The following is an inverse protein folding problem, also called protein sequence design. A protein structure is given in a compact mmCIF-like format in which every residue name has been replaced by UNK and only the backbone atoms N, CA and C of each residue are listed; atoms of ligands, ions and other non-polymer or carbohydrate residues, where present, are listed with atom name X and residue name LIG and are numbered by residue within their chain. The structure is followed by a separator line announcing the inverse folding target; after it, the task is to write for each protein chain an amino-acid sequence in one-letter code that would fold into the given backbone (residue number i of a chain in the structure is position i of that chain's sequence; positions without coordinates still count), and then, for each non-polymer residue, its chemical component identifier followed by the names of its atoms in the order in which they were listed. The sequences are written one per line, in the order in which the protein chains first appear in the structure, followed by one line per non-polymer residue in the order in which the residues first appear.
data_IF_513164422628
#
_entry.id   IF_513164422628
#
_cell.length_a   1.000
_cell.length_b   1.000
_cell.length_c   1.000
_cell.angle_alpha   90.00
_cell.angle_beta   90.00
_cell.angle_gamma   90.00
#
_symmetry.space_group_name_H-M   'P 1'
#
loop_
_entity.id
_entity.type
_entity.pdbx_description
1 polymer ?
#
# COMPACT_ATOMS: atom_id res chain seq x y z
N UNK A 1 30.12 -7.15 -4.56
CA UNK A 1 28.59 -7.14 -4.43
C UNK A 1 28.23 -5.49 -5.13
N UNK A 2 27.84 -4.71 -5.95
CA UNK A 2 27.66 -3.72 -6.28
C UNK A 2 26.16 -3.42 -5.19
N UNK A 3 26.22 -2.03 -4.01
CA UNK A 3 25.16 -2.10 -3.17
C UNK A 3 24.14 -1.86 -3.90
N UNK A 4 23.07 -2.69 -3.25
CA UNK A 4 21.99 -2.44 -3.80
C UNK A 4 20.86 -1.05 -4.24
N UNK A 5 20.20 -0.96 -5.55
CA UNK A 5 19.85 0.12 -6.15
C UNK A 5 19.00 0.95 -5.10
N UNK A 6 19.91 2.39 -4.73
CA UNK A 6 19.20 3.38 -3.70
C UNK A 6 17.76 3.74 -4.32
N UNK A 7 17.04 3.32 -3.55
CA UNK A 7 15.33 4.42 -4.19
C UNK A 7 15.56 5.70 -4.09
N UNK A 8 15.26 6.40 -5.36
CA UNK A 8 15.73 7.31 -5.41
C UNK A 8 14.98 8.21 -6.96
N UNK A 9 14.00 9.36 -6.40
CA UNK A 9 13.21 9.65 -7.25
C UNK A 9 13.48 11.69 -7.00
N UNK A 10 13.53 11.93 -7.71
CA UNK A 10 13.70 13.65 -7.76
C UNK A 10 12.49 14.31 -8.94
N UNK A 11 11.91 13.61 -9.90
CA UNK A 11 10.93 14.11 -10.67
C UNK A 11 10.00 13.51 -11.40
N UNK A 12 8.53 13.46 -11.50
CA UNK A 12 7.69 12.73 -12.15
C UNK A 12 8.00 12.36 -13.46
N UNK A 13 8.65 12.95 -14.26
CA UNK A 13 8.99 12.72 -15.78
C UNK A 13 10.63 12.14 -15.86
N UNK A 14 11.57 11.95 -15.00
CA UNK A 14 12.63 11.33 -15.21
C UNK A 14 12.67 9.98 -15.83
N UNK A 15 13.97 9.68 -15.91
CA UNK A 15 14.02 8.07 -16.44
C UNK A 15 13.67 6.90 -15.09
N UNK A 16 12.48 6.35 -15.47
CA UNK A 16 11.99 5.34 -14.76
C UNK A 16 13.10 3.77 -14.75
N UNK A 17 13.60 3.79 -13.31
CA UNK A 17 14.56 2.76 -13.58
C UNK A 17 13.92 1.66 -12.79
N UNK A 18 13.43 1.76 -11.74
CA UNK A 18 12.51 1.08 -11.08
C UNK A 18 10.69 0.95 -10.71
N UNK A 19 10.18 0.16 -10.44
CA UNK A 19 8.94 0.45 -10.07
C UNK A 19 8.18 -0.87 -9.19
N UNK A 20 7.40 -0.77 -8.37
CA UNK A 20 6.53 -1.01 -7.54
C UNK A 20 4.94 -1.27 -8.18
N UNK A 21 4.55 -2.55 -8.90
CA UNK A 21 3.37 -2.83 -9.14
C UNK A 21 2.53 -3.90 -8.09
N UNK A 22 1.25 -4.13 -8.41
CA UNK A 22 0.87 -4.94 -7.68
C UNK A 22 -0.42 -5.35 -8.93
N UNK A 23 -0.43 -6.51 -9.18
CA UNK A 23 -1.17 -7.47 -10.52
C UNK A 23 -2.72 -7.56 -9.62
N UNK A 24 -3.49 -7.07 -10.06
CA UNK A 24 -4.57 -7.20 -9.87
C UNK A 24 -5.03 -9.11 -9.24
N UNK A 25 -5.63 -9.22 -7.70
CA UNK A 25 -5.83 -10.75 -7.33
C UNK A 25 -7.60 -10.70 -7.35
N UNK A 26 -7.32 -11.46 -6.24
CA UNK A 26 -8.88 -12.45 -5.80
C UNK A 26 -9.61 -10.89 -5.12
N UNK A 27 -8.47 -10.38 -4.62
CA UNK A 27 -8.96 -9.05 -3.75
C UNK A 27 -10.29 -8.43 -4.75
N UNK A 28 -10.00 -8.13 -6.10
CA UNK A 28 -11.26 -7.90 -6.64
C UNK A 28 -12.44 -8.11 -6.76
N UNK A 29 -12.53 -9.53 -6.36
CA UNK A 29 -13.58 -10.29 -6.32
C UNK A 29 -14.41 -9.76 -4.97
N UNK A 30 -13.92 -9.42 -4.22
CA UNK A 30 -15.14 -8.91 -3.22
C UNK A 30 -15.58 -7.64 -3.70
N UNK A 31 -15.37 -7.08 -5.11
CA UNK A 31 -15.95 -5.62 -5.69
C UNK A 31 -16.91 -5.99 -6.36
N UNK A 32 -18.60 -6.12 -5.32
CA UNK A 32 -19.74 -6.79 -6.34
C UNK A 32 -20.72 -5.39 -6.46
N UNK A 33 -21.81 -5.66 -6.80
CA UNK A 33 -22.69 -4.44 -7.33
C UNK A 33 -23.18 -3.86 -5.67
N UNK A 34 -22.95 -4.46 -4.59
CA UNK A 34 -23.19 -4.45 -3.25
C UNK A 34 -22.62 -3.61 -2.40
N UNK A 35 -21.64 -4.26 -3.06
CA UNK A 35 -19.71 -3.58 -1.87
C UNK A 35 -18.91 -2.61 -3.20
N UNK A 36 -19.21 -2.46 -4.30
CA UNK A 36 -18.70 -1.34 -5.12
C UNK A 36 -17.88 -0.20 -4.68
N UNK A 37 -19.26 0.64 -3.84
CA UNK A 37 -19.16 2.12 -3.40
C UNK A 37 -18.23 2.12 -1.91
N UNK A 38 -17.90 0.69 -1.45
CA UNK A 38 -17.57 0.39 -0.25
C UNK A 38 -15.73 0.30 -0.19
N UNK A 39 -15.71 -0.12 -1.43
CA UNK A 39 -14.40 -0.17 -1.94
C UNK A 39 -14.12 0.85 -2.77
N UNK A 40 -14.52 2.06 -3.03
CA UNK A 40 -14.42 3.03 -3.71
C UNK A 40 -14.82 2.47 -5.11
N UNK A 41 -15.39 1.93 -5.68
CA UNK A 41 -15.61 1.87 -7.33
C UNK A 41 -16.69 1.71 -7.67
N UNK A 42 -16.61 2.57 -8.76
CA UNK A 42 -17.97 3.21 -9.69
C UNK A 42 -18.43 1.80 -10.04
N UNK A 43 -17.92 1.34 -10.34
CA UNK A 43 -18.47 -0.05 -11.68
C UNK A 43 -17.83 -1.45 -10.99
N UNK A 44 -18.12 -3.17 -11.01
CA UNK A 44 -17.53 -3.91 -11.03
C UNK A 44 -16.67 -3.94 -12.22
N UNK A 45 -15.22 -4.77 -11.67
CA UNK A 45 -13.90 -4.82 -12.66
C UNK A 45 -14.27 -6.16 -12.73
N UNK A 46 -14.16 -6.74 -14.15
CA UNK A 46 -13.89 -8.22 -14.51
C UNK A 46 -12.60 -8.43 -14.02
N UNK A 47 -12.10 -9.21 -13.50
CA UNK A 47 -10.38 -9.72 -13.09
C UNK A 47 -9.75 -10.40 -14.66
N UNK A 48 -10.26 -11.29 -15.22
CA UNK A 48 -9.49 -11.75 -16.22
C UNK A 48 -8.77 -10.72 -17.11
N UNK A 49 -9.87 -9.94 -17.46
CA UNK A 49 -9.65 -8.74 -18.06
C UNK A 49 -8.45 -7.58 -17.32
N UNK A 50 -8.89 -7.04 -16.58
CA UNK A 50 -7.80 -6.26 -15.37
C UNK A 50 -6.31 -7.10 -15.78
N UNK A 51 -6.23 -8.74 -15.27
CA UNK A 51 -5.26 -8.63 -15.02
C UNK A 51 -4.42 -8.85 -16.60
N UNK A 52 -5.11 -9.35 -17.42
CA UNK A 52 -5.05 -9.18 -19.43
C UNK A 52 -4.23 -7.83 -18.83
N UNK A 53 -4.55 -6.86 -18.57
CA UNK A 53 -4.41 -5.65 -19.23
C UNK A 53 -3.12 -5.26 -18.19
N UNK A 54 -3.44 -5.55 -16.75
CA UNK A 54 -1.96 -5.10 -16.33
C UNK A 54 -0.94 -6.37 -16.73
N UNK A 55 -0.91 -7.42 -17.58
CA UNK A 55 0.18 -8.08 -17.26
C UNK A 55 0.92 -7.00 -19.17
N UNK A 56 -0.01 -6.65 -19.88
CA UNK A 56 0.35 -6.23 -21.14
C UNK A 56 1.16 -4.30 -20.65
N UNK A 57 0.40 -3.83 -19.67
CA UNK A 57 1.47 -2.93 -19.20
C UNK A 57 2.49 -3.38 -18.10
N UNK A 58 2.53 -4.09 -17.63
CA UNK A 58 4.38 -4.45 -17.06
C UNK A 58 4.79 -4.91 -17.90
N UNK A 59 4.47 -5.83 -19.12
CA UNK A 59 5.25 -6.45 -20.25
C UNK A 59 6.00 -4.73 -21.08
N UNK A 60 5.18 -3.87 -20.94
CA UNK A 60 5.80 -2.27 -21.27
C UNK A 60 7.04 -1.95 -20.53
N UNK A 61 6.66 -1.95 -18.97
CA UNK A 61 7.55 -1.56 -18.14
C UNK A 61 8.87 -2.21 -17.48
N UNK A 62 8.97 -3.45 -18.47
CA UNK A 62 10.06 -4.24 -18.24
C UNK A 62 10.68 -4.35 -19.48
N UNK A 63 10.31 -3.00 -20.15
CA UNK A 63 11.63 -2.38 -21.27
C UNK A 63 12.45 -1.51 -21.18
N UNK A 64 12.00 -1.02 -19.65
CA UNK A 64 12.55 0.59 -19.77
C UNK A 64 12.77 0.76 -18.13
N UNK A 65 12.58 -0.54 -16.95
CA UNK A 65 12.70 -0.51 -16.22
C UNK A 65 12.65 -1.74 -14.76
N UNK A 66 13.24 -1.88 -13.80
CA UNK A 66 12.97 -2.76 -13.07
C UNK A 66 11.43 -3.08 -12.75
N UNK A 67 11.47 -4.45 -12.83
CA UNK A 67 9.59 -4.31 -12.36
C UNK A 67 9.52 -5.47 -10.76
N UNK A 68 9.18 -4.54 -9.58
CA UNK A 68 8.53 -5.47 -8.42
C UNK A 68 7.75 -5.69 -8.12
N UNK A 69 7.15 -6.47 -8.04
CA UNK A 69 5.29 -6.81 -7.79
C UNK A 69 5.37 -7.15 -5.81
N UNK A 70 4.82 -6.61 -5.55
CA UNK A 70 4.10 -6.18 -4.28
C UNK A 70 3.91 -7.72 -3.69
N UNK A 71 3.21 -8.67 -4.06
CA UNK A 71 2.78 -9.91 -3.39
C UNK A 71 4.27 -10.66 -3.34
N UNK A 72 5.17 -10.68 -4.37
CA UNK A 72 6.24 -11.56 -4.17
C UNK A 72 7.47 -10.86 -3.20
N UNK A 73 7.20 -9.73 -3.08
CA UNK A 73 8.21 -8.43 -2.47
C UNK A 73 7.46 -9.47 -0.91
N UNK A 74 6.60 -8.54 -1.05
CA UNK A 74 6.11 -9.20 0.02
C UNK A 74 6.13 -10.59 1.09
N UNK A 75 6.37 -11.74 -0.19
CA UNK A 75 6.37 -13.34 0.29
C UNK A 75 8.11 -13.60 0.64
N UNK A 76 8.99 -12.88 0.14
CA UNK A 76 10.06 -13.30 0.46
C UNK A 76 10.18 -12.33 1.88
N UNK A 77 10.04 -12.04 2.09
CA UNK A 77 10.12 -11.00 3.53
C UNK A 77 9.26 -11.59 4.49
N UNK A 78 8.00 -12.01 4.26
CA UNK A 78 7.13 -12.56 5.05
C UNK A 78 7.51 -13.90 6.02
N UNK A 79 8.81 -14.39 5.61
CA UNK A 79 9.61 -15.79 6.13
C UNK A 79 10.07 -15.59 7.58
N UNK A 80 10.61 -14.31 7.41
CA UNK A 80 10.93 -13.17 8.78
C UNK A 80 10.49 -13.40 9.79
N UNK A 81 10.33 -14.19 11.33
CA UNK A 81 9.34 -13.82 12.48
C UNK A 81 9.13 -12.40 12.59
N UNK A 82 10.18 -11.57 12.63
CA UNK A 82 10.01 -10.02 13.26
C UNK A 82 9.06 -9.25 12.20
N UNK A 83 9.32 -9.41 10.96
CA UNK A 83 7.65 -8.98 9.51
C UNK A 83 6.90 -9.50 9.93
N UNK A 84 6.24 -10.99 10.00
CA UNK A 84 5.34 -11.89 10.49
C UNK A 84 4.91 -11.43 11.91
N UNK A 85 5.55 -11.13 12.81
CA UNK A 85 4.76 -10.54 14.29
C UNK A 85 4.31 -9.04 14.13
N UNK A 86 5.59 -8.12 13.38
CA UNK A 86 5.03 -6.42 13.21
C UNK A 86 3.67 -6.37 12.30
N UNK A 87 3.47 -7.54 11.03
CA UNK A 87 2.09 -7.09 10.38
C UNK A 87 0.58 -8.07 11.27
N UNK A 88 1.70 -8.65 12.24
CA UNK A 88 0.28 -9.72 12.83
C UNK A 88 -0.38 -9.02 14.13
N UNK A 89 0.27 -8.20 14.64
CA UNK A 89 0.42 -7.43 15.82
C UNK A 89 -0.23 -6.03 15.19
N UNK A 90 0.16 -5.45 13.92
CA UNK A 90 -0.74 -4.25 13.40
C UNK A 90 -2.42 -4.62 13.15
N UNK A 91 -2.30 -5.79 12.51
CA UNK A 91 -3.57 -6.39 11.90
C UNK A 91 -4.28 -6.48 13.17
N UNK A 92 -3.96 -7.36 14.03
CA UNK A 92 -4.61 -7.18 15.32
C UNK A 92 -5.09 -5.90 15.97
N UNK A 93 -4.54 -5.05 16.17
CA UNK A 93 -4.84 -3.68 16.61
C UNK A 93 -6.11 -3.14 16.08
N UNK A 94 -5.88 -3.25 14.77
CA UNK A 94 -7.37 -2.72 13.91
C UNK A 94 -8.37 -4.11 14.08
N UNK A 95 -8.00 -5.36 13.94
CA UNK A 95 -9.48 -6.10 13.77
C UNK A 95 -8.74 -6.80 15.26
N UNK A 96 -9.42 -6.98 16.00
CA UNK A 96 -9.02 -7.66 17.22
C UNK A 96 -9.80 -9.01 17.37
N UNK A 97 -9.36 -10.41 17.07
CA UNK A 97 -9.53 -11.47 16.71
C UNK A 97 -8.49 -12.56 17.20
N UNK A 98 -8.86 -13.24 17.79
CA UNK A 98 -8.19 -14.91 18.29
C UNK A 98 -8.19 -16.18 17.38
N UNK A 99 -9.39 -15.85 16.35
CA UNK A 99 -9.44 -16.54 15.03
C UNK A 99 -8.50 -16.03 14.08
N UNK A 100 -8.56 -14.65 13.76
CA UNK A 100 -7.62 -14.46 12.93
C UNK A 100 -6.06 -14.50 13.66
N UNK A 101 -5.84 -14.30 14.57
CA UNK A 101 -4.48 -14.74 15.16
C UNK A 101 -3.59 -16.39 15.04
N UNK A 102 -4.90 -17.03 15.25
CA UNK A 102 -4.84 -18.57 14.94
C UNK A 102 -4.23 -18.90 13.46
N UNK A 103 -5.04 -18.43 12.80
CA UNK A 103 -5.30 -18.36 11.23
C UNK A 103 -3.73 -17.74 10.64
N UNK A 104 -3.48 -16.86 10.76
CA UNK A 104 -2.15 -16.16 10.40
C UNK A 104 -0.98 -16.84 10.56
N UNK A 105 -1.02 -17.13 12.55
CA UNK A 105 -0.10 -18.24 12.53
C UNK A 105 0.29 -19.29 12.36
N UNK A 106 -0.49 -20.18 11.38
CA UNK A 106 -0.55 -21.50 11.45
C UNK A 106 -0.09 -21.27 9.52
N UNK A 107 -0.64 -20.08 8.70
CA UNK A 107 -0.35 -20.19 7.51
C UNK A 107 1.62 -20.54 6.68
N UNK A 108 1.52 -20.69 5.45
CA UNK A 108 2.95 -20.63 4.88
C UNK A 108 2.90 -19.11 4.78
N UNK A 109 4.30 -18.35 4.14
CA UNK A 109 4.32 -16.99 3.48
C UNK A 109 3.79 -16.85 2.55
N UNK A 110 3.24 -17.13 1.43
CA UNK A 110 2.66 -17.06 0.70
C UNK A 110 1.56 -16.77 0.82
N UNK A 111 0.93 -18.14 1.53
CA UNK A 111 -0.75 -17.99 2.22
C UNK A 111 -0.98 -16.75 3.25
N UNK A 112 0.19 -16.20 3.74
CA UNK A 112 -0.05 -15.60 4.88
C UNK A 112 0.03 -14.17 4.27
N UNK A 113 1.07 -13.87 3.08
CA UNK A 113 0.10 -12.55 1.97
C UNK A 113 -0.71 -12.57 1.58
N UNK A 114 -1.01 -13.95 0.70
CA UNK A 114 -2.31 -13.66 0.22
C UNK A 114 -3.64 -13.46 0.95
N UNK A 115 -3.60 -13.81 2.24
CA UNK A 115 -4.56 -13.64 3.00
C UNK A 115 -4.65 -12.27 3.54
N UNK A 116 -3.45 -11.86 3.83
CA UNK A 116 -3.18 -9.95 4.22
C UNK A 116 -3.72 -8.93 3.01
N UNK A 117 -4.04 -9.71 1.92
CA UNK A 117 -4.12 -8.87 0.57
C UNK A 117 -5.71 -9.55 -0.04
N UNK A 118 -6.05 -10.77 0.15
CA UNK A 118 -6.95 -11.04 -0.12
C UNK A 118 -8.49 -10.94 0.79
N UNK A 119 -8.04 -10.48 1.99
CA UNK A 119 -9.06 -10.75 2.98
C UNK A 119 -9.03 -11.90 3.89
N UNK A 120 -9.42 -11.68 5.13
CA UNK A 120 -10.14 -12.78 5.71
C UNK A 120 -11.44 -13.30 5.90
N UNK A 121 -11.91 -14.20 5.95
CA UNK A 121 -13.61 -13.88 5.91
C UNK A 121 -13.98 -14.24 7.18
N UNK A 122 -14.99 -13.77 7.63
CA UNK A 122 -15.31 -13.91 9.25
C UNK A 122 -16.65 -14.97 8.92
N UNK A 123 -16.47 -16.04 10.35
CA UNK A 123 -17.36 -17.01 10.39
C UNK A 123 -18.49 -16.64 10.98
N UNK A 124 -19.62 -15.91 10.22
CA UNK A 124 -21.04 -15.57 10.34
C UNK A 124 -22.06 -16.15 10.65
N UNK A 125 -21.50 -17.64 10.99
CA UNK A 125 -22.54 -18.55 11.60
C UNK A 125 -23.61 -19.12 10.38
N UNK A 126 -24.66 -19.43 10.76
CA UNK A 126 -25.25 -20.60 10.01
C UNK A 126 -26.50 -19.20 9.16
N UNK A 127 -27.16 -18.50 9.92
CA UNK A 127 -27.69 -17.39 9.51
C UNK A 127 -26.84 -17.08 8.54
N UNK A 128 -25.94 -16.15 8.31
CA UNK A 128 -24.98 -15.11 7.66
C UNK A 128 -24.66 -16.15 6.34
N UNK A 129 -24.15 -17.51 6.57
CA UNK A 129 -23.94 -18.23 5.14
C UNK A 129 -25.65 -18.45 4.75
N UNK A 130 -26.73 -18.78 5.57
CA UNK A 130 -28.16 -19.13 4.95
C UNK A 130 -28.47 -17.62 3.76
N UNK A 131 -28.12 -16.34 4.59
CA UNK A 131 -28.73 -14.97 3.90
C UNK A 131 -27.26 -15.02 2.05
N UNK A 132 -26.25 -15.71 2.46
CA UNK A 132 -25.28 -15.25 1.63
C UNK A 132 -24.29 -14.33 1.41
N UNK A 133 -24.20 -13.63 2.80
CA UNK A 133 -23.58 -12.75 3.36
C UNK A 133 -22.28 -12.83 3.88
N UNK A 134 -21.27 -12.18 2.75
CA UNK A 134 -20.06 -12.52 2.98
C UNK A 134 -19.57 -11.06 3.83
N UNK A 135 -19.20 -11.47 5.20
CA UNK A 135 -18.36 -10.27 6.05
C UNK A 135 -16.66 -10.64 6.18
N UNK A 136 -16.51 -10.26 6.35
CA UNK A 136 -14.91 -9.77 6.04
C UNK A 136 -14.53 -9.63 7.78
N UNK A 137 -13.57 -10.40 8.37
CA UNK A 137 -12.71 -9.83 9.75
C UNK A 137 -11.87 -8.85 9.46
N UNK A 138 -11.05 -9.63 8.06
CA UNK A 138 -9.95 -8.80 7.58
C UNK A 138 -10.47 -7.98 6.30
N UNK A 139 -10.62 -6.65 5.56
CA UNK A 139 -11.19 -6.77 4.41
C UNK A 139 -9.70 -6.39 3.69
N UNK A 140 -10.57 -7.79 2.08
CA UNK A 140 -9.59 -7.35 1.09
C UNK A 140 -9.21 -5.75 0.74
N UNK A 141 -8.02 -5.99 -0.20
CA UNK A 141 -7.49 -4.94 -0.88
C UNK A 141 -7.34 -4.49 -2.10
N UNK A 142 -8.52 -4.44 -3.01
CA UNK A 142 -9.31 -4.37 -4.16
C UNK A 142 -8.40 -3.42 -4.77
N UNK A 143 -8.13 -2.04 -4.29
CA UNK A 143 -6.84 -1.17 -4.44
C UNK A 143 -5.48 -0.72 -4.74
N UNK A 144 -5.22 -2.01 -3.71
CA UNK A 144 -3.54 -2.44 -4.00
C UNK A 144 -2.76 -1.93 -5.53
N UNK A 145 -3.47 -2.17 -6.23
CA UNK A 145 -2.60 -1.59 -7.44
C UNK A 145 -2.52 -0.76 -7.87
N UNK A 146 -3.47 0.56 -7.22
CA UNK A 146 -2.75 1.67 -7.11
C UNK A 146 -1.64 1.88 -5.85
N UNK A 147 -0.64 1.40 -6.13
CA UNK A 147 0.32 1.40 -5.04
C UNK A 147 1.19 3.09 -4.81
N UNK A 148 0.95 3.69 -5.81
CA UNK A 148 1.13 5.47 -5.67
C UNK A 148 0.60 5.99 -4.39
N UNK A 149 -0.43 5.46 -4.24
CA UNK A 149 -1.43 5.96 -3.16
C UNK A 149 -0.72 5.84 -1.68
N UNK A 150 -0.59 4.76 -1.55
CA UNK A 150 0.11 4.36 -0.06
C UNK A 150 1.81 4.40 0.20
N UNK A 151 2.29 4.73 -0.84
CA UNK A 151 3.74 4.74 -0.74
C UNK A 151 4.66 5.84 -1.54
N UNK A 152 4.99 6.57 -1.67
CA UNK A 152 5.82 7.96 -2.20
C UNK A 152 6.83 7.98 -1.79
N UNK A 153 7.34 8.20 -2.94
CA UNK A 153 9.19 8.50 -2.55
C UNK A 153 9.69 10.03 -3.07
N UNK A 154 9.94 10.35 -2.22
CA UNK A 154 10.89 12.07 -2.66
C UNK A 154 12.33 11.95 -1.93
N UNK A 155 13.47 12.72 -3.51
CA UNK A 155 14.74 12.07 -3.02
C UNK A 155 14.76 10.31 -3.01
N UNK A 156 15.78 10.17 -1.74
CA UNK A 156 16.17 9.15 -1.54
C UNK A 156 15.40 8.52 0.33
N UNK A 157 14.07 9.10 0.38
CA UNK A 157 13.07 8.73 1.33
C UNK A 157 11.84 8.22 0.77
N UNK A 158 11.63 7.46 1.59
CA UNK A 158 9.99 7.29 1.55
C UNK A 158 8.78 7.97 2.65
N UNK A 159 7.54 7.62 1.76
CA UNK A 159 6.79 8.32 2.80
C UNK A 159 5.71 7.82 2.99
N UNK A 160 4.97 6.86 3.70
CA UNK A 160 4.15 6.36 3.91
C UNK A 160 2.94 6.74 4.14
N UNK A 161 1.13 6.92 2.78
CA UNK A 161 0.33 7.53 2.75
C UNK A 161 -0.59 7.68 4.21
N UNK A 162 -1.33 8.45 4.71
CA UNK A 162 -2.53 7.98 5.28
C UNK A 162 -3.63 8.43 4.43
N UNK A 163 -3.77 7.22 4.05
CA UNK A 163 -5.65 7.26 3.47
C UNK A 163 -6.90 7.58 3.97
N UNK A 164 -7.34 8.11 2.95
CA UNK A 164 -8.46 9.00 3.37
C UNK A 164 -9.75 8.02 4.13
N UNK A 165 -9.83 6.64 3.50
CA UNK A 165 -10.87 5.67 3.44
C UNK A 165 -10.03 4.52 4.57
N UNK A 166 -10.93 4.09 5.38
CA UNK A 166 -10.54 3.48 6.40
C UNK A 166 -10.37 1.88 5.89
N UNK A 167 -11.48 1.73 5.15
CA UNK A 167 -10.96 0.34 3.96
C UNK A 167 -8.98 -0.10 3.78
N UNK A 168 -9.08 1.32 3.10
CA UNK A 168 -7.30 0.85 2.55
C UNK A 168 -6.24 1.12 3.47
N UNK A 169 -6.51 0.89 5.08
CA UNK A 169 -5.51 1.07 5.87
C UNK A 169 -4.27 0.28 5.99
N UNK A 170 -4.41 -1.36 5.56
CA UNK A 170 -3.87 -2.48 5.16
C UNK A 170 -2.91 -2.04 4.37
N UNK A 171 -3.26 -1.76 2.93
CA UNK A 171 -2.38 -1.22 2.06
C UNK A 171 -1.03 -0.26 2.79
N UNK A 172 -1.53 0.76 3.59
CA UNK A 172 -0.16 1.73 4.18
C UNK A 172 0.73 0.58 5.07
N UNK A 173 -0.05 -0.08 6.12
CA UNK A 173 1.05 -1.50 6.49
C UNK A 173 2.00 -2.32 5.69
N UNK A 174 1.30 -2.62 4.67
CA UNK A 174 1.43 -3.28 3.38
C UNK A 174 3.05 -2.94 2.98
N UNK A 175 2.70 -1.73 2.43
CA UNK A 175 3.66 -0.39 1.98
C UNK A 175 5.35 -0.15 3.07
N UNK A 176 4.51 0.17 4.08
CA UNK A 176 5.59 0.31 5.19
C UNK A 176 6.24 -1.05 5.58
N UNK A 177 6.04 -1.82 5.51
CA UNK A 177 6.52 -3.16 5.73
C UNK A 177 7.94 -3.54 4.68
N UNK A 178 7.14 -3.23 3.30
CA UNK A 178 8.29 -3.03 2.60
C UNK A 178 9.15 -2.42 2.33
N UNK A 179 8.97 -1.09 2.58
CA UNK A 179 9.94 0.12 2.99
C UNK A 179 10.66 0.01 4.46
N UNK A 180 10.32 -1.05 5.05
CA UNK A 180 11.08 -1.16 6.59
C UNK A 180 12.12 -2.35 6.09
N UNK A 181 11.67 -3.67 5.63
CA UNK A 181 12.30 -4.78 5.77
C UNK A 181 12.82 -5.63 4.27
N UNK A 182 11.95 -5.05 3.51
CA UNK A 182 12.97 -5.01 1.87
C UNK A 182 13.97 -4.54 1.90
N UNK A 183 15.20 -6.05 1.27
CA UNK A 183 16.35 -5.45 0.78
C UNK A 183 16.44 -4.34 -0.11
N UNK A 184 15.48 -3.99 -1.07
CA UNK A 184 15.53 -3.53 -2.08
C UNK A 184 15.02 -1.63 -2.02
N UNK A 185 13.82 -1.58 -1.00
CA UNK A 185 13.36 -0.71 -0.52
C UNK A 185 13.59 0.03 0.92
N UNK A 186 14.34 -0.83 1.99
CA UNK A 186 14.39 -0.44 3.37
C UNK A 186 15.62 0.61 3.06
N UNK A 187 16.70 1.05 2.22
CA UNK A 187 17.13 1.87 2.24
C UNK A 187 16.55 3.18 1.92
N UNK A 188 15.83 3.31 1.67
CA UNK A 188 15.35 4.81 1.71
C UNK A 188 14.67 5.41 2.74
N UNK A 189 14.55 4.52 3.70
CA UNK A 189 14.42 5.36 4.67
C UNK A 189 12.95 6.11 5.18
N UNK A 190 12.14 6.17 6.39
CA UNK A 190 10.96 6.56 6.26
C UNK A 190 10.71 7.76 7.03
N UNK A 191 11.31 8.93 6.17
CA UNK A 191 10.50 10.11 6.19
C UNK A 191 9.69 10.84 7.05
N UNK A 192 8.38 9.72 6.78
CA UNK A 192 7.05 10.34 7.12
C UNK A 192 6.00 8.85 7.21
N UNK A 193 5.62 8.87 8.46
CA UNK A 193 4.84 7.63 8.70
C UNK A 193 3.09 7.61 8.97
N UNK A 194 2.40 7.93 7.62
CA UNK A 194 1.36 8.47 7.77
C UNK A 194 0.55 7.11 8.49
N UNK A 195 0.52 5.88 8.08
CA UNK A 195 -0.01 4.96 9.04
C UNK A 195 0.59 4.77 10.87
N UNK A 196 0.86 5.48 12.07
CA UNK A 196 0.98 6.17 12.59
C UNK A 196 0.74 7.15 13.14
N UNK A 197 0.74 8.38 12.53
CA UNK A 197 -0.38 9.06 12.77
C UNK A 197 -2.05 9.08 12.76
N UNK A 198 -2.14 10.43 13.90
CA UNK A 198 -4.02 10.20 13.89
C UNK A 198 -4.58 10.65 12.74
N UNK A 199 -5.29 9.35 12.26
CA UNK A 199 -5.30 9.28 10.65
C UNK A 199 -6.57 9.88 10.52
N UNK A 200 -7.62 10.64 11.79
CA UNK A 200 -8.53 11.48 11.53
C UNK A 200 -8.24 13.01 11.11
N UNK A 201 -7.34 13.33 10.94
CA UNK A 201 -6.94 14.81 10.91
C UNK A 201 -6.33 15.00 9.64
N UNK A 202 -5.23 14.25 9.06
CA UNK A 202 -4.58 14.47 7.64
C UNK A 202 -4.74 13.09 7.24
N UNK A 203 -4.76 13.53 5.75
CA UNK A 203 -4.65 12.57 5.03
C UNK A 203 -3.69 12.83 3.88
N UNK A 204 -2.89 12.03 3.76
CA UNK A 204 -1.71 12.17 2.76
C UNK A 204 -1.83 10.68 1.97
N UNK A 205 -1.86 11.01 0.31
CA UNK A 205 -2.35 10.15 -0.64
C UNK A 205 -1.36 10.49 -1.86
N UNK A 206 -0.48 9.49 -2.33
CA UNK A 206 0.24 9.78 -3.37
C UNK A 206 0.13 10.75 -4.71
N UNK A 207 -1.34 10.77 -4.69
CA UNK A 207 -1.85 11.23 -6.04
C UNK A 207 -1.89 12.63 -5.61
N UNK A 208 -1.66 13.44 -4.52
CA UNK A 208 -1.58 14.81 -3.75
C UNK A 208 0.13 14.95 -4.05
N UNK A 209 1.03 14.23 -3.68
CA UNK A 209 2.37 15.07 -3.96
C UNK A 209 3.18 14.35 -4.96
N UNK A 210 4.20 15.67 -5.20
CA UNK A 210 4.63 15.68 -7.17
C UNK A 210 6.11 16.11 -6.86
N UNK A 211 6.97 15.52 -6.84
CA UNK A 211 8.50 16.12 -6.75
C UNK A 211 8.68 16.23 -8.22
N UNK A 212 8.76 17.42 -8.54
CA UNK A 212 8.49 18.32 -9.70
C UNK A 212 10.15 19.12 -10.11
N UNK A 213 11.22 18.56 -9.16
CA UNK A 213 12.67 18.75 -9.61
C UNK A 213 13.34 18.84 -8.07
N UNK A 214 14.73 18.28 -7.80
CA UNK A 214 15.49 18.15 -7.24
C UNK A 214 15.20 18.91 -5.55
N UNK A 215 14.69 20.01 -5.66
CA UNK A 215 14.25 21.08 -5.04
C UNK A 215 13.18 21.75 -4.95
N UNK A 216 12.03 21.14 -5.63
CA UNK A 216 11.02 21.79 -6.05
C UNK A 216 9.52 20.43 -6.23
N UNK A 217 9.25 20.35 -4.62
CA UNK A 217 7.92 20.04 -4.08
C UNK A 217 6.42 20.30 -4.62
N UNK A 218 5.56 19.81 -5.26
CA UNK A 218 3.89 20.40 -5.53
C UNK A 218 3.41 19.20 -4.72
N UNK A 219 2.15 19.71 -3.93
CA UNK A 219 1.60 18.92 -3.09
C UNK A 219 -0.34 19.43 -2.96
N UNK A 220 -0.84 18.83 -2.80
CA UNK A 220 -2.15 19.53 -2.76
C UNK A 220 -3.07 19.08 -1.29
N UNK A 221 -3.22 20.07 -0.83
CA UNK A 221 -3.75 19.36 0.69
C UNK A 221 -5.07 19.31 0.51
N UNK A 222 -5.57 18.14 0.42
CA UNK A 222 -6.90 17.60 1.06
C UNK A 222 -7.03 17.86 2.46
N UNK A 223 -7.25 19.16 3.31
CA UNK A 223 -7.54 18.89 4.75
C UNK A 223 -8.67 18.77 4.64
N UNK A 224 -9.31 17.46 5.27
CA UNK A 224 -10.48 17.50 5.82
C UNK A 224 -11.22 18.14 5.97
N UNK A 225 -12.71 18.08 5.62
CA UNK A 225 -13.78 19.63 6.08
C UNK A 225 -13.62 20.76 6.19
N UNK A 226 -13.58 21.20 5.01
CA UNK A 226 -14.05 22.69 4.29
C UNK A 226 -13.17 23.61 4.24
N UNK A 227 -12.27 23.36 3.29
CA UNK A 227 -11.56 24.38 2.37
C UNK A 227 -11.10 23.86 1.10
N UNK A 228 -11.39 24.30 -0.10
CA UNK A 228 -10.95 24.23 -1.10
C UNK A 228 -9.95 23.64 -1.64
N UNK A 229 -9.21 22.44 -2.11
CA UNK A 229 -7.69 21.91 -2.67
C UNK A 229 -6.97 23.07 -2.60
N UNK A 230 -5.74 23.39 -2.29
CA UNK A 230 -4.88 24.42 -2.52
C UNK A 230 -4.10 23.84 -2.63
N UNK A 231 -3.49 24.22 -3.85
CA UNK A 231 -2.01 23.51 -4.53
C UNK A 231 -0.70 24.17 -3.57
N UNK A 232 -0.09 23.76 -3.07
CA UNK A 232 0.96 24.04 -2.59
C UNK A 232 2.61 23.97 -3.05
N UNK A 233 3.56 24.70 -3.30
CA UNK A 233 4.84 24.25 -3.59
C UNK A 233 5.46 24.92 -2.52
N UNK A 234 6.55 23.60 -2.72
CA UNK A 234 7.81 24.22 -1.27
C UNK A 234 9.07 23.32 -2.12
N UNK A 235 10.19 24.40 -1.62
CA UNK A 235 10.98 24.37 -2.01
C UNK A 235 11.86 23.34 -1.01
N UNK A 236 12.15 21.82 -1.21
CA UNK A 236 12.93 21.03 -0.59
C UNK A 236 14.57 21.35 -0.32
N UNK A 237 15.33 21.75 0.57
CA UNK A 237 17.07 21.64 0.47
C UNK A 237 17.39 20.30 1.44
N UNK A 238 18.10 19.62 0.99
CA UNK A 238 18.61 18.29 1.69
C UNK A 238 19.74 18.42 2.44
N UNK A 239 20.11 19.86 2.81
CA UNK A 239 20.75 20.07 4.18
C UNK A 239 20.06 20.10 5.30
N UNK A 240 19.32 19.44 5.74
CA UNK A 240 19.48 19.17 7.59
C UNK A 240 18.67 18.05 8.22
N UNK A 241 19.96 16.99 8.14
CA UNK A 241 19.56 16.18 9.19
C UNK A 241 20.35 16.49 10.40
N UNK A 242 20.18 17.58 11.23
CA UNK A 242 20.39 18.32 12.54
C UNK A 242 19.75 18.02 13.33
N UNK A 243 20.18 16.45 14.24
CA UNK A 243 19.86 15.47 15.71
C UNK A 243 19.03 16.97 16.71
N UNK A 244 18.00 16.94 16.99
CA UNK A 244 17.62 17.34 18.31
C UNK A 244 18.25 16.95 19.07
N UNK A 245 19.30 17.16 19.87
CA UNK A 245 19.79 17.11 21.61
C UNK A 245 18.59 17.48 22.34
#
# INVERSE_FOLDING_TARGET
MSPPPRVHVTSEIGALRSVLVHTPGKELVAVTPGTREDYLYDDIIDLEIAQREHRRLVAVLERFAEVHEVRDALAEIAGRPEVREFITTRALEVVPSDVLAKQLAALSSEAFVSLMIEGALEDGGPIARALNEVAYALPPLPNLFFTRDSGIIIGDHAIIGAMRHGVRWTEELLVKVLFSYDPHFANAGILYDGSEEKRLNYTLEGGDVHPIRPDLLSWASAIARARPRSICCATWSSSTAASPT
#
